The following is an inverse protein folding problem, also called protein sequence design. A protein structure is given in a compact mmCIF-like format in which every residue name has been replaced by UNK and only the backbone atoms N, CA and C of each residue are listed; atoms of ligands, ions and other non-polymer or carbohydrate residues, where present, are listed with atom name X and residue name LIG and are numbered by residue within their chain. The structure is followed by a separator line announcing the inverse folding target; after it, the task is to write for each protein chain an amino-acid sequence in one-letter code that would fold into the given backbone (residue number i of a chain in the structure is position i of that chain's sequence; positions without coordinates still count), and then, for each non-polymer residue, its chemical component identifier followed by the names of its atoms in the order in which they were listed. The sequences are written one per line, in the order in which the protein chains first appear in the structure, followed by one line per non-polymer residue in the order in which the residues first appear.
data_IF_468306257144
#
_entry.id   IF_468306257144
#
_cell.length_a   1.000
_cell.length_b   1.000
_cell.length_c   1.000
_cell.angle_alpha   90.00
_cell.angle_beta   90.00
_cell.angle_gamma   90.00
#
_symmetry.space_group_name_H-M   'P 1'
#
loop_
_entity.id
_entity.type
_entity.pdbx_description
1 polymer ?
#
# COMPACT_ATOMS: atom_id res chain seq x y z
N UNK A 1 -24.18 4.20 -5.88
CA UNK A 1 -22.83 3.48 -5.89
C UNK A 1 -22.13 4.06 -5.04
N UNK A 2 -20.96 2.79 -4.06
CA UNK A 2 -20.01 3.04 -3.34
C UNK A 2 -18.51 3.76 -4.09
N UNK A 3 -18.11 4.70 -3.24
CA UNK A 3 -16.61 4.44 -3.65
C UNK A 3 -15.96 3.96 -2.64
N UNK A 4 -14.68 3.28 -2.97
CA UNK A 4 -13.88 2.92 -1.88
C UNK A 4 -12.60 3.63 -1.97
N UNK A 5 -11.77 4.35 -1.30
CA UNK A 5 -10.84 4.84 -1.39
C UNK A 5 -10.02 4.67 -0.51
N UNK A 6 -8.59 4.21 -0.82
CA UNK A 6 -7.59 3.92 0.49
C UNK A 6 -6.24 4.41 0.26
N UNK A 7 -5.66 4.91 1.08
CA UNK A 7 -4.25 5.76 1.11
C UNK A 7 -3.34 4.97 1.92
N UNK A 8 -2.10 4.57 1.82
CA UNK A 8 -1.22 4.07 2.48
C UNK A 8 -0.02 5.23 2.17
N UNK A 9 1.14 4.85 3.65
CA UNK A 9 2.29 5.36 3.95
C UNK A 9 2.95 3.99 3.82
N UNK A 10 4.18 3.77 3.09
CA UNK A 10 5.03 3.26 3.09
C UNK A 10 6.01 2.52 3.61
N UNK A 11 6.40 1.39 4.09
CA UNK A 11 7.47 1.45 4.97
C UNK A 11 8.86 1.94 4.07
N UNK A 12 9.95 2.39 4.46
CA UNK A 12 11.24 2.30 3.82
C UNK A 12 12.24 0.98 4.11
N UNK A 13 11.45 -0.46 4.05
CA UNK A 13 12.21 -1.56 4.21
C UNK A 13 11.08 -2.66 4.63
N UNK A 14 11.38 -3.82 4.09
CA UNK A 14 10.57 -4.79 4.86
C UNK A 14 10.51 -4.96 6.12
N UNK A 15 9.88 -5.81 6.59
CA UNK A 15 9.61 -6.38 7.61
C UNK A 15 10.91 -7.28 8.24
N UNK A 16 11.06 -8.34 7.15
CA UNK A 16 12.56 -8.98 7.10
C UNK A 16 13.73 -8.13 7.43
N UNK A 17 13.79 -7.37 6.81
CA UNK A 17 15.37 -6.35 6.58
C UNK A 17 15.89 -6.10 8.03
N UNK A 18 15.46 -6.93 9.24
CA UNK A 18 16.04 -6.68 10.56
C UNK A 18 17.12 -7.66 10.43
N UNK A 19 16.93 -8.65 9.70
CA UNK A 19 17.90 -9.88 9.86
C UNK A 19 19.10 -10.30 8.36
N UNK A 20 19.24 -9.69 7.30
CA UNK A 20 20.24 -10.43 6.20
C UNK A 20 21.04 -9.09 5.72
N UNK A 21 22.23 -9.72 6.46
CA UNK A 21 23.48 -8.77 5.90
C UNK A 21 23.77 -9.08 4.78
N UNK A 22 24.16 -7.64 4.37
CA UNK A 22 24.98 -7.65 2.76
C UNK A 22 26.38 -8.05 2.76
N UNK A 23 26.80 -8.73 1.82
CA UNK A 23 28.19 -8.98 1.70
C UNK A 23 29.04 -8.07 2.20
N UNK A 24 30.43 -8.02 3.13
CA UNK A 24 30.95 -7.08 3.60
C UNK A 24 31.88 -6.30 2.73
N UNK A 25 31.29 -5.41 2.45
CA UNK A 25 33.01 -4.18 2.15
C UNK A 25 32.06 -2.53 2.23
N UNK A 26 32.47 -2.42 3.59
CA UNK A 26 32.96 -1.08 3.36
C UNK A 26 33.20 -0.09 5.13
N UNK A 27 34.37 0.07 5.04
CA UNK A 27 34.95 0.44 6.83
C UNK A 27 34.12 1.55 7.64
N UNK A 28 34.77 1.45 8.66
CA UNK A 28 34.86 2.68 9.79
C UNK A 28 32.94 2.66 10.67
N UNK A 29 33.00 2.13 11.04
CA UNK A 29 33.26 2.15 12.89
C UNK A 29 31.83 3.68 13.23
N UNK A 30 31.09 3.26 14.14
CA UNK A 30 30.47 3.69 14.84
C UNK A 30 29.62 2.84 15.48
N UNK A 31 29.48 2.46 16.97
CA UNK A 31 28.74 1.43 17.77
C UNK A 31 27.33 1.16 17.87
N UNK A 32 26.73 0.96 16.21
CA UNK A 32 25.61 0.64 16.62
C UNK A 32 24.85 0.12 15.68
N UNK A 33 24.94 -1.25 15.24
CA UNK A 33 24.90 -2.13 13.97
C UNK A 33 23.45 -2.03 13.10
N UNK A 34 23.62 -1.15 12.97
CA UNK A 34 21.86 -0.65 11.96
C UNK A 34 22.76 -0.07 10.61
N UNK A 35 22.69 -0.67 9.50
CA UNK A 35 23.11 0.06 8.25
C UNK A 35 22.28 0.18 7.69
N UNK A 36 21.54 1.54 7.84
CA UNK A 36 20.70 2.33 7.26
C UNK A 36 20.51 2.28 5.75
N UNK A 37 19.29 1.59 5.22
CA UNK A 37 19.51 1.48 4.04
C UNK A 37 19.48 3.06 3.16
N UNK A 38 20.05 3.00 1.94
CA UNK A 38 20.42 4.25 1.13
C UNK A 38 19.10 5.05 0.48
N UNK A 39 18.84 6.22 -0.01
CA UNK A 39 17.83 7.06 -0.02
C UNK A 39 17.43 6.09 -1.64
N UNK A 40 18.14 5.55 -2.16
CA UNK A 40 17.93 5.39 -3.39
C UNK A 40 17.33 3.42 -3.61
N UNK A 41 17.35 3.14 -2.15
CA UNK A 41 17.47 1.58 -1.85
C UNK A 41 15.64 1.95 -1.35
N UNK A 42 15.44 3.05 -0.65
CA UNK A 42 14.13 3.29 0.16
C UNK A 42 13.31 3.34 -1.03
N UNK A 43 13.53 4.25 -2.05
CA UNK A 43 12.78 4.93 -3.34
C UNK A 43 12.64 3.48 -3.99
N UNK A 44 13.33 2.79 -4.23
CA UNK A 44 13.44 1.33 -5.14
C UNK A 44 12.31 0.43 -4.75
N UNK A 45 12.61 0.29 -3.13
CA UNK A 45 11.64 -0.62 -2.31
C UNK A 45 9.74 0.13 -2.45
N UNK A 46 10.05 1.05 -2.27
CA UNK A 46 8.83 1.87 -2.41
C UNK A 46 8.32 1.63 -3.51
N UNK A 47 8.79 1.85 -4.46
CA UNK A 47 7.86 1.86 -6.30
C UNK A 47 7.88 0.20 -6.34
N UNK A 48 8.78 -0.36 -5.95
CA UNK A 48 8.35 -2.06 -5.96
C UNK A 48 6.69 -2.17 -5.69
N UNK A 49 7.04 -1.85 -3.93
CA UNK A 49 5.88 -2.01 -3.46
C UNK A 49 4.52 -1.16 -3.83
N UNK A 50 4.52 -0.13 -4.58
CA UNK A 50 3.23 0.42 -4.95
C UNK A 50 2.87 -0.80 -6.78
N UNK A 51 4.24 -1.06 -7.23
CA UNK A 51 3.52 -2.03 -8.00
C UNK A 51 2.96 -3.34 -7.59
N UNK A 52 3.52 -4.07 -6.91
CA UNK A 52 3.44 -5.03 -5.91
C UNK A 52 1.37 -5.38 -5.50
N UNK A 53 1.52 -3.97 -4.96
CA UNK A 53 0.31 -3.55 -4.35
C UNK A 53 -0.35 -3.76 -4.98
N UNK A 54 -0.55 -2.66 -6.62
CA UNK A 54 -1.75 -2.81 -7.67
C UNK A 54 -1.71 -3.50 -8.26
N UNK A 55 -0.74 -4.74 -8.39
CA UNK A 55 -0.69 -5.67 -8.77
C UNK A 55 -1.73 -7.21 -8.46
N UNK A 56 -1.25 -7.10 -7.43
CA UNK A 56 -1.76 -7.94 -6.06
C UNK A 56 -3.52 -7.32 -5.97
N UNK A 57 -3.87 -6.54 -5.87
CA UNK A 57 -4.92 -5.96 -5.61
C UNK A 57 -5.98 -5.59 -7.12
N UNK A 58 -5.50 -5.94 -8.11
CA UNK A 58 -6.45 -5.27 -9.02
C UNK A 58 -7.09 -6.55 -9.76
N UNK A 59 -6.23 -7.78 -8.83
CA UNK A 59 -6.98 -9.50 -9.23
C UNK A 59 -8.13 -9.92 -8.43
N UNK A 60 -8.43 -8.95 -7.63
CA UNK A 60 -9.28 -9.46 -6.58
C UNK A 60 -10.61 -9.39 -7.12
N UNK A 61 -11.72 -9.92 -7.26
CA UNK A 61 -13.00 -9.48 -7.61
C UNK A 61 -13.48 -9.02 -6.99
N UNK A 62 -14.80 -8.01 -7.03
CA UNK A 62 -15.69 -7.51 -6.50
C UNK A 62 -16.16 -5.82 -6.60
N UNK A 63 -15.07 -5.13 -7.07
CA UNK A 63 -15.11 -4.05 -8.07
C UNK A 63 -16.24 -3.96 -9.22
N UNK A 64 -16.85 -3.32 -9.23
CA UNK A 64 -18.10 -2.38 -10.68
C UNK A 64 -16.88 -2.37 -12.27
N UNK A 65 -15.49 -2.00 -11.92
CA UNK A 65 -14.41 -1.58 -12.55
C UNK A 65 -13.04 -2.19 -12.14
N UNK A 66 -12.36 -1.96 -13.32
CA UNK A 66 -10.61 -2.02 -12.65
C UNK A 66 -10.29 -1.16 -11.57
N UNK A 67 -9.88 -1.36 -10.56
CA UNK A 67 -8.83 -0.97 -9.54
C UNK A 67 -8.06 0.15 -10.01
N UNK A 68 -8.23 1.65 -9.42
CA UNK A 68 -7.18 2.31 -10.11
C UNK A 68 -6.33 2.93 -8.83
N UNK A 69 -4.75 3.03 -9.55
CA UNK A 69 -3.89 3.39 -8.59
C UNK A 69 -3.18 4.70 -8.85
N UNK A 70 -2.56 5.08 -7.58
CA UNK A 70 -1.71 6.29 -8.61
C UNK A 70 -1.12 6.83 -6.61
N UNK A 71 0.13 7.48 -7.38
CA UNK A 71 0.33 8.97 -6.49
C UNK A 71 -0.34 9.80 -6.49
N UNK A 72 0.27 10.79 -5.23
CA UNK A 72 -1.18 11.97 -5.26
C UNK A 72 0.01 12.90 -5.88
N UNK A 73 -0.86 13.63 -6.66
CA UNK A 73 -0.57 14.89 -7.71
C UNK A 73 -0.05 15.95 -7.01
N UNK A 74 -0.45 16.13 -5.73
CA UNK A 74 -0.61 17.20 -4.74
C UNK A 74 0.35 17.02 -3.61
N UNK A 75 1.70 16.54 -3.62
CA UNK A 75 2.18 15.67 -2.26
C UNK A 75 2.31 16.41 -1.00
N UNK A 76 2.22 17.77 -1.01
CA UNK A 76 1.90 18.60 -0.20
C UNK A 76 0.80 18.76 0.59
N UNK A 77 -0.46 18.69 0.04
CA UNK A 77 -1.45 17.98 0.40
C UNK A 77 -2.05 16.45 1.31
N UNK A 78 -0.88 15.85 0.71
CA UNK A 78 -1.19 14.47 0.90
C UNK A 78 -0.61 14.28 2.13
N UNK A 79 -0.36 14.99 3.23
CA UNK A 79 -0.03 14.29 4.45
C UNK A 79 1.05 13.17 4.63
N UNK A 80 1.53 13.45 3.56
CA UNK A 80 2.62 11.84 3.52
C UNK A 80 2.11 10.50 2.94
N UNK A 81 0.91 10.14 2.65
CA UNK A 81 0.64 9.46 1.83
C UNK A 81 0.93 9.21 0.75
N UNK A 82 1.85 8.12 0.03
CA UNK A 82 2.65 7.90 -0.83
C UNK A 82 1.58 7.25 -2.30
N UNK A 83 0.63 6.45 -2.10
CA UNK A 83 0.05 5.62 -2.87
C UNK A 83 -1.51 5.48 -2.54
N UNK A 84 -2.38 5.34 -3.46
CA UNK A 84 -4.06 5.36 -3.18
C UNK A 84 -4.40 4.36 -4.24
N UNK A 85 -5.35 3.92 -3.55
CA UNK A 85 -6.57 2.94 -4.36
C UNK A 85 -7.52 3.98 -4.97
N UNK A 86 -8.66 3.67 -5.99
CA UNK A 86 -9.96 3.66 -6.17
C UNK A 86 -10.69 2.86 -6.50
N UNK A 87 -12.15 2.57 -5.63
CA UNK A 87 -12.74 1.61 -6.29
C UNK A 87 -13.90 1.93 -6.41
N UNK A 88 -14.77 0.96 -6.92
CA UNK A 88 -16.33 1.52 -6.95
C UNK A 88 -16.92 -0.22 -6.77
N UNK A 89 -17.96 -0.03 -6.34
CA UNK A 89 -19.07 -1.14 -5.49
C UNK A 89 -20.50 -0.54 -5.81
N UNK A 90 -20.96 -1.74 -6.44
CA UNK A 90 -22.69 -1.64 -6.16
C UNK A 90 -23.39 -0.81 -5.36
N UNK A 91 -22.98 -1.40 -4.09
CA UNK A 91 -23.64 -0.65 -2.84
C UNK A 91 -22.84 -1.17 -1.55
N UNK A 92 -23.27 -0.73 -0.82
CA UNK A 92 -22.94 -1.40 0.94
C UNK A 92 -22.72 -2.79 0.99
N UNK A 93 -23.26 -3.47 0.44
CA UNK A 93 -23.60 -4.48 0.88
C UNK A 93 -22.30 -5.64 -0.42
N UNK A 94 -22.23 -5.12 -1.42
CA UNK A 94 -20.77 -5.67 -2.17
C UNK A 94 -19.48 -5.25 -1.91
N UNK A 95 -19.35 -4.11 -0.90
CA UNK A 95 -17.97 -3.54 -0.61
C UNK A 95 -18.06 -4.43 0.83
N UNK A 96 -19.20 -5.11 1.83
CA UNK A 96 -18.90 -5.82 2.64
C UNK A 96 -18.77 -6.96 2.31
N UNK A 97 -18.83 -8.20 1.23
CA UNK A 97 -18.95 -9.18 0.81
C UNK A 97 -17.45 -9.01 0.28
N UNK A 98 -16.66 -7.61 -0.52
CA UNK A 98 -15.19 -7.92 -0.58
C UNK A 98 -14.19 -7.97 0.20
N UNK A 99 -14.73 -6.61 1.57
CA UNK A 99 -13.87 -6.60 2.74
C UNK A 99 -13.63 -8.05 2.85
N UNK A 100 -14.26 -8.68 3.33
CA UNK A 100 -14.05 -10.19 4.25
C UNK A 100 -14.10 -11.16 3.18
N UNK A 101 -13.79 -11.27 1.80
CA UNK A 101 -13.43 -12.07 0.80
C UNK A 101 -12.00 -12.81 1.39
N UNK A 102 -11.62 -14.21 1.36
CA UNK A 102 -10.70 -14.54 1.20
C UNK A 102 -9.45 -13.97 0.24
N UNK A 103 -9.62 -13.93 -0.79
CA UNK A 103 -9.04 -13.53 -2.02
C UNK A 103 -8.55 -11.77 -1.34
N UNK A 104 -9.17 -10.88 -0.54
CA UNK A 104 -8.83 -9.82 -0.63
C UNK A 104 -8.22 -9.71 0.97
N UNK A 105 -8.21 -10.96 1.88
CA UNK A 105 -7.65 -11.07 3.23
C UNK A 105 -6.58 -11.47 3.06
N UNK A 106 -6.61 -12.60 2.43
CA UNK A 106 -5.41 -12.86 1.90
C UNK A 106 -4.26 -11.79 1.03
N UNK A 107 -4.65 -10.82 0.05
CA UNK A 107 -3.77 -9.85 -0.55
C UNK A 107 -3.51 -9.23 0.36
N UNK A 108 -4.72 -8.75 1.54
CA UNK A 108 -4.08 -7.39 3.12
C UNK A 108 -2.82 -8.05 3.18
N UNK A 109 -3.17 -9.29 4.28
CA UNK A 109 -2.29 -10.04 5.39
C UNK A 109 -0.90 -10.16 4.36
N UNK A 110 -0.80 -10.48 3.02
CA UNK A 110 0.10 -11.49 2.89
C UNK A 110 1.22 -10.03 1.67
N UNK A 111 0.68 -8.93 0.79
CA UNK A 111 0.99 -8.23 -0.13
C UNK A 111 1.22 -6.74 0.81
N UNK A 112 -0.06 -5.88 1.04
CA UNK A 112 -0.14 -5.01 1.37
C UNK A 112 0.29 -4.79 2.98
N UNK A 113 -0.03 -5.26 4.26
CA UNK A 113 0.45 -5.17 5.63
C UNK A 113 2.13 -5.01 5.22
N UNK A 114 2.62 -6.06 4.93
CA UNK A 114 4.21 -5.96 4.97
C UNK A 114 4.76 -4.97 4.19
N UNK A 115 4.24 -3.96 3.54
CA UNK A 115 4.57 -2.94 2.65
C UNK A 115 4.52 -1.22 3.41
N UNK A 116 3.30 -1.65 3.79
CA UNK A 116 2.60 -0.49 4.89
C UNK A 116 2.68 -0.14 5.98
N UNK A 117 2.92 1.01 6.46
CA UNK A 117 2.58 1.21 7.81
C UNK A 117 1.13 1.16 8.35
N UNK A 118 1.17 -0.01 9.12
CA UNK A 118 -0.32 -0.19 8.86
C UNK A 118 -1.24 0.65 10.36
N UNK A 119 -0.93 1.24 11.08
CA UNK A 119 -1.18 2.61 11.95
C UNK A 119 -1.81 3.47 11.07
N UNK A 120 -1.07 3.82 9.94
CA UNK A 120 -1.30 4.55 8.94
C UNK A 120 -1.80 5.03 7.61
N UNK A 121 -2.75 3.31 7.56
CA UNK A 121 -3.66 2.95 6.84
C UNK A 121 -4.81 3.98 6.74
N UNK A 122 -5.02 4.63 5.87
CA UNK A 122 -6.97 5.20 5.69
C UNK A 122 -7.67 4.79 4.07
N UNK A 123 -8.53 4.23 5.54
CA UNK A 123 -9.40 3.71 4.15
C UNK A 123 -10.72 4.93 4.31
N UNK A 124 -11.49 5.19 2.75
CA UNK A 124 -12.45 6.37 2.78
C UNK A 124 -13.72 5.35 2.31
N UNK A 125 -14.87 5.15 2.62
CA UNK A 125 -16.04 4.72 2.13
C UNK A 125 -16.65 5.98 1.90
N UNK A 126 -17.06 6.37 0.93
CA UNK A 126 -18.76 7.42 0.38
C UNK A 126 -19.72 6.48 -0.53
N UNK A 127 -20.74 6.64 -0.27
CA UNK A 127 -22.07 6.68 -1.07
C UNK A 127 -22.26 8.15 -2.08
N UNK A 128 -21.90 7.65 -3.34
CA UNK A 128 -22.09 8.51 -4.60
C UNK A 128 -23.22 7.99 -4.71
N UNK A 129 -24.46 9.31 -5.45
CA UNK A 129 -25.34 9.56 -5.69
C UNK A 129 -25.80 9.23 -7.37
N UNK A 130 -26.77 8.19 -7.98
CA UNK A 130 -26.26 8.15 -9.22
C UNK A 130 -26.38 9.66 -10.32
N UNK A 131 -26.59 10.71 -9.68
CA UNK A 131 -26.85 11.77 -10.43
C UNK A 131 -25.90 12.61 -10.14
N UNK A 132 -24.72 12.04 -9.34
CA UNK A 132 -23.69 12.90 -9.31
C UNK A 132 -22.50 13.16 -10.57
#
# INVERSE_FOLDING_TARGET
MIIHIVMWKLKSQPDDATGSQPPSTFTDATATGVIQATQEQIDAFKENSKREIAEALSKVPGPLAPMQFGPPLLPERAKGYEFALYSRFKNLESLNVYAVSDAHVSVVNNIVKPRTIPEATMAYDLEVPDDA
#
